data_IF_712857861401
#
_entry.id   IF_712857861401
#
_cell.length_a   1.000
_cell.length_b   1.000
_cell.length_c   1.000
_cell.angle_alpha   90.00
_cell.angle_beta   90.00
_cell.angle_gamma   90.00
#
_symmetry.space_group_name_H-M   'P 1'
#
loop_
_entity.id
_entity.type
_entity.pdbx_description
1 polymer ?
#
# COMPACT_ATOMS: atom_id res chain seq x y z
N UNK A 1 11.40 -5.03 -23.29
CA UNK A 1 10.98 -6.05 -22.42
C UNK A 1 11.67 -6.65 -20.51
N UNK A 2 13.13 -6.16 -21.29
CA UNK A 2 13.69 -6.54 -19.64
C UNK A 2 13.00 -5.67 -18.53
N UNK A 3 12.55 -4.10 -18.40
CA UNK A 3 12.21 -3.25 -17.77
C UNK A 3 11.17 -3.64 -16.77
N UNK A 4 10.18 -4.22 -18.19
CA UNK A 4 9.00 -4.62 -18.03
C UNK A 4 9.11 -6.18 -16.90
N UNK A 5 9.46 -6.95 -16.96
CA UNK A 5 10.14 -8.12 -15.96
C UNK A 5 10.17 -7.77 -14.82
N UNK A 6 11.16 -6.57 -14.13
CA UNK A 6 11.54 -5.95 -13.29
C UNK A 6 10.30 -5.25 -13.12
N UNK A 7 9.65 -4.35 -13.72
CA UNK A 7 8.30 -3.93 -12.96
C UNK A 7 7.19 -5.10 -12.19
N UNK A 8 7.08 -5.91 -12.95
CA UNK A 8 6.34 -7.00 -12.63
C UNK A 8 6.99 -7.65 -11.00
N UNK A 9 7.96 -7.83 -11.08
CA UNK A 9 8.63 -9.09 -10.38
C UNK A 9 8.11 -8.01 -8.96
N UNK A 10 8.59 -6.73 -8.93
CA UNK A 10 8.58 -5.40 -7.78
C UNK A 10 7.17 -5.72 -7.77
N UNK A 11 5.96 -5.60 -8.64
CA UNK A 11 4.35 -4.80 -8.26
C UNK A 11 4.26 -6.72 -7.70
N UNK A 12 4.74 -7.79 -8.32
CA UNK A 12 3.95 -8.80 -7.48
C UNK A 12 4.54 -9.50 -5.98
N UNK A 13 5.90 -8.98 -5.78
CA UNK A 13 6.58 -9.12 -4.76
C UNK A 13 6.00 -8.17 -3.64
N UNK A 14 5.32 -6.73 -3.81
CA UNK A 14 4.72 -6.05 -3.33
C UNK A 14 3.41 -6.88 -2.65
N UNK A 15 2.38 -7.36 -3.93
CA UNK A 15 1.44 -7.73 -3.91
C UNK A 15 1.35 -9.19 -2.62
N UNK A 16 2.64 -9.77 -3.14
CA UNK A 16 2.33 -10.81 -1.63
C UNK A 16 2.72 -10.97 -0.37
N UNK A 17 3.41 -9.52 -0.53
CA UNK A 17 3.78 -8.84 1.04
C UNK A 17 2.17 -8.28 1.55
N UNK A 18 1.47 -7.80 0.89
CA UNK A 18 0.88 -6.68 1.42
C UNK A 18 -0.63 -8.35 1.04
N UNK A 19 -0.66 -9.70 0.70
CA UNK A 19 -1.48 -10.38 0.91
C UNK A 19 -1.67 -11.27 2.11
N UNK A 20 -0.15 -10.99 2.66
CA UNK A 20 0.68 -11.88 3.93
C UNK A 20 0.18 -10.82 5.03
N UNK A 21 0.17 -9.62 5.09
CA UNK A 21 -0.80 -9.07 6.62
C UNK A 21 -1.86 -8.43 6.40
N UNK A 22 -2.93 -9.13 5.13
CA UNK A 22 -4.81 -8.89 4.94
C UNK A 22 -4.62 -10.11 6.31
N UNK A 23 -6.16 -9.51 6.73
CA UNK A 23 -7.14 -10.87 7.76
C UNK A 23 -6.93 -11.39 5.94
N UNK A 24 -7.72 -13.06 7.03
CA UNK A 24 -7.80 -14.19 6.22
C UNK A 24 -9.47 -13.46 5.33
N UNK A 25 -10.09 -13.00 5.97
CA UNK A 25 -11.81 -12.41 5.52
C UNK A 25 -11.30 -11.23 4.86
N UNK A 26 -10.44 -11.09 4.47
CA UNK A 26 -10.52 -9.73 3.45
C UNK A 26 -10.02 -10.10 1.80
N UNK A 27 -10.56 -9.18 1.27
CA UNK A 27 -10.95 -9.47 -0.23
C UNK A 27 -10.07 -8.25 -0.64
N UNK A 28 -9.10 -8.67 -1.44
CA UNK A 28 -8.01 -7.57 -2.19
C UNK A 28 -8.94 -7.24 -3.24
N UNK A 29 -9.27 -5.83 -3.60
CA UNK A 29 -10.33 -5.64 -4.82
C UNK A 29 -9.53 -5.08 -5.96
N UNK A 30 -8.71 -3.90 -4.97
CA UNK A 30 -7.86 -3.42 -5.94
C UNK A 30 -6.28 -3.23 -5.54
N UNK A 31 -5.26 -3.48 -6.39
CA UNK A 31 -3.79 -3.20 -6.32
C UNK A 31 -3.23 -2.29 -7.52
N UNK A 32 -2.71 -0.90 -7.26
CA UNK A 32 -2.01 -0.29 -8.21
C UNK A 32 -1.02 0.13 -7.77
N UNK A 33 0.58 0.05 -8.42
CA UNK A 33 1.50 0.65 -8.62
C UNK A 33 2.33 1.25 -9.53
N UNK A 34 2.23 2.43 -9.31
CA UNK A 34 2.51 3.49 -10.33
C UNK A 34 4.01 4.31 -10.32
N UNK A 35 4.76 3.67 -10.41
CA UNK A 35 6.46 3.89 -10.77
C UNK A 35 6.88 5.24 -11.01
N UNK A 36 6.01 5.75 -11.89
CA UNK A 36 6.44 6.71 -13.02
C UNK A 36 5.54 8.21 -11.91
N UNK A 37 4.97 7.95 -10.96
CA UNK A 37 4.09 8.71 -10.25
C UNK A 37 4.94 8.60 -8.95
N UNK A 38 6.01 8.81 -8.81
CA UNK A 38 6.81 8.72 -7.25
C UNK A 38 6.48 7.07 -6.85
N UNK A 39 6.13 6.18 -7.62
CA UNK A 39 5.74 4.83 -6.41
C UNK A 39 4.54 5.06 -5.94
N UNK A 40 3.38 6.02 -6.32
CA UNK A 40 2.45 5.83 -5.89
C UNK A 40 1.52 4.67 -5.36
N UNK A 41 0.71 3.96 -4.60
CA UNK A 41 0.46 2.81 -4.43
C UNK A 41 -1.35 3.27 -3.61
N UNK A 42 -2.09 2.07 -4.87
CA UNK A 42 -3.37 2.40 -4.63
C UNK A 42 -4.01 0.78 -3.70
N UNK A 43 -4.70 0.86 -3.12
CA UNK A 43 -5.15 -0.56 -2.61
C UNK A 43 -6.38 -0.14 -1.64
N UNK A 44 -7.62 -1.18 -2.55
CA UNK A 44 -8.89 -1.32 -2.14
C UNK A 44 -9.15 -2.60 -1.36
N UNK A 45 -9.58 -3.10 -0.32
CA UNK A 45 -9.62 -3.92 0.40
C UNK A 45 -11.15 -3.42 0.95
N UNK A 46 -11.80 -5.17 0.91
CA UNK A 46 -13.21 -5.36 1.10
C UNK A 46 -12.94 -6.59 2.16
N UNK A 47 -13.69 -5.79 3.53
CA UNK A 47 -14.05 -6.93 4.74
C UNK A 47 -15.31 -6.53 5.70
N UNK A 48 -15.98 -7.47 5.34
CA UNK A 48 -17.37 -7.29 6.36
C UNK A 48 -18.12 -5.93 5.76
N UNK A 49 -17.97 -6.11 4.52
CA UNK A 49 -18.69 -5.59 3.30
C UNK A 49 -18.45 -3.81 3.62
N UNK A 50 -17.39 -3.87 4.03
CA UNK A 50 -16.87 -2.32 4.00
C UNK A 50 -15.51 -2.24 3.44
N UNK A 51 -15.39 -1.57 2.80
CA UNK A 51 -14.43 -0.94 1.80
C UNK A 51 -13.52 0.07 2.44
N UNK A 52 -12.12 -0.51 2.31
CA UNK A 52 -11.01 0.33 2.91
C UNK A 52 -10.01 0.86 1.98
N UNK A 53 -9.96 1.74 1.36
CA UNK A 53 -9.34 2.40 0.48
C UNK A 53 -7.64 3.23 0.87
N UNK A 54 -7.06 2.70 0.37
CA UNK A 54 -5.63 3.04 1.54
C UNK A 54 -4.30 3.93 -0.09
N UNK A 55 -4.34 4.79 0.40
CA UNK A 55 -3.86 5.94 -0.68
C UNK A 55 -2.24 5.99 -0.34
N UNK A 56 -1.04 5.85 -0.89
CA UNK A 56 0.27 6.65 -0.87
C UNK A 56 0.23 7.33 -1.92
N UNK A 57 0.82 9.07 -1.72
CA UNK A 57 1.10 9.46 -2.81
C UNK A 57 2.86 10.52 -1.64
N UNK A 58 3.57 9.90 -2.42
CA UNK A 58 4.57 10.94 -1.68
C UNK A 58 5.13 11.04 -1.08
N UNK A 59 4.90 9.78 -0.31
CA UNK A 59 4.80 9.35 0.84
C UNK A 59 4.16 9.56 2.68
N UNK A 60 3.26 10.10 2.19
CA UNK A 60 1.96 10.53 3.03
C UNK A 60 0.93 9.28 2.48
N UNK A 61 0.68 8.71 3.56
CA UNK A 61 -0.51 7.49 3.49
C UNK A 61 -2.11 7.68 4.20
N UNK A 62 -2.79 7.97 3.09
CA UNK A 62 -4.48 7.69 3.55
C UNK A 62 -5.22 6.89 3.73
N UNK A 63 -6.02 6.82 4.34
CA UNK A 63 -7.18 5.49 4.54
C UNK A 63 -8.68 6.35 4.73
N UNK A 64 -9.55 5.53 3.49
CA UNK A 64 -10.41 6.02 2.97
C UNK A 64 -10.46 7.81 3.57
N UNK A 65 -9.65 8.52 2.70
CA UNK A 65 -9.59 10.16 2.83
C UNK A 65 -9.01 10.64 4.28
N UNK A 66 -8.43 9.92 5.11
CA UNK A 66 -8.59 10.51 6.40
C UNK A 66 -6.42 10.43 6.42
N UNK A 67 -5.62 10.80 6.25
CA UNK A 67 -4.31 11.17 6.24
C UNK A 67 -3.74 10.31 7.83
N UNK A 68 -2.85 9.32 7.65
CA UNK A 68 -2.57 8.29 8.53
C UNK A 68 -1.13 8.45 8.88
N UNK A 69 -0.36 9.47 7.73
CA UNK A 69 0.72 9.16 7.46
C UNK A 69 1.53 9.75 7.01
N UNK A 70 2.33 11.32 7.50
CA UNK A 70 2.97 12.14 7.00
C UNK A 70 4.10 12.18 6.58
N UNK A 71 4.56 12.61 5.40
CA UNK A 71 6.13 12.70 4.22
C UNK A 71 6.90 13.40 4.82
N UNK A 72 6.29 14.39 6.56
CA UNK A 72 7.50 14.91 6.98
C UNK A 72 8.46 13.67 8.03
N UNK A 73 7.34 12.87 8.67
CA UNK A 73 8.01 11.55 9.07
C UNK A 73 9.35 10.84 8.34
N UNK A 74 8.53 10.75 7.16
CA UNK A 74 9.57 9.89 6.19
C UNK A 74 11.09 10.14 5.94
N UNK A 75 11.14 11.58 6.14
CA UNK A 75 12.12 12.47 6.21
C UNK A 75 13.20 11.87 7.03
N UNK A 76 12.16 11.99 8.51
CA UNK A 76 13.19 11.74 9.84
C UNK A 76 13.63 10.08 10.37
N UNK A 77 12.63 9.34 9.77
CA UNK A 77 12.97 8.07 10.28
C UNK A 77 13.40 7.04 8.75
N UNK A 78 13.53 7.96 7.62
CA UNK A 78 13.91 6.97 6.36
C UNK A 78 13.68 6.20 6.41
N UNK A 79 12.03 6.01 6.10
CA UNK A 79 11.05 4.53 5.56
C UNK A 79 10.85 4.37 4.66
N UNK A 80 10.68 3.15 4.48
CA UNK A 80 9.97 2.72 2.66
C UNK A 80 8.78 3.36 2.90
N UNK A 81 8.00 3.65 2.20
CA UNK A 81 6.52 4.13 1.99
C UNK A 81 5.59 3.07 2.04
N UNK A 82 6.26 1.93 1.32
CA UNK A 82 5.18 0.53 1.00
C UNK A 82 5.21 0.06 2.29
N UNK A 83 6.60 -0.14 3.14
CA UNK A 83 6.44 -0.88 4.50
C UNK A 83 5.58 -0.25 5.19
N UNK A 84 5.58 1.11 5.35
CA UNK A 84 4.76 1.83 6.09
C UNK A 84 3.30 1.84 6.03
N UNK A 85 3.25 1.54 4.60
CA UNK A 85 1.84 1.40 4.31
C UNK A 85 1.56 -0.06 4.95
N UNK A 86 2.05 -1.75 5.02
CA UNK A 86 1.81 -2.54 5.85
C UNK A 86 1.64 -1.93 7.17
N UNK A 87 2.40 -1.79 7.76
CA UNK A 87 2.10 -1.68 9.08
C UNK A 87 1.21 -1.03 9.21
N UNK A 88 0.74 0.29 8.39
CA UNK A 88 -1.02 0.92 8.55
C UNK A 88 -1.99 -0.32 8.33
N UNK A 89 -1.73 -1.21 7.11
CA UNK A 89 -3.02 -2.33 6.97
C UNK A 89 -2.84 -2.89 8.16
N UNK A 90 -2.06 -3.26 8.53
CA UNK A 90 -2.02 -4.56 10.04
C UNK A 90 -3.01 -3.78 11.13
N UNK A 91 -2.65 -2.72 11.51
CA UNK A 91 -3.07 -1.84 12.55
C UNK A 91 -4.65 -1.58 11.96
N UNK A 92 -5.00 -1.19 11.00
CA UNK A 92 -6.51 -0.84 10.66
C UNK A 92 -7.68 -1.59 10.28
N UNK A 93 -7.02 -3.21 9.61
CA UNK A 93 -7.44 -4.32 9.48
C UNK A 93 -7.80 -5.36 10.39
N UNK A 94 -7.31 -5.33 11.61
CA UNK A 94 -7.30 -5.76 12.81
C UNK A 94 -8.83 -5.94 13.29
#
# INVERSE_FOLDING_TARGET
MFSNTSKEKRKNEMLNALKAVLPADAGLVLFEYDEKCFGNIIVEVELDNVKHIFITDRGEIVHNGKMLYDSSYLDREKTDPFHKLLEIIQTEMV
#
